data_IF_977520318337
#
_entry.id   IF_977520318337
#
_cell.length_a   1.000
_cell.length_b   1.000
_cell.length_c   1.000
_cell.angle_alpha   90.00
_cell.angle_beta   90.00
_cell.angle_gamma   90.00
#
_symmetry.space_group_name_H-M   'P 1'
#
loop_
_entity.id
_entity.type
_entity.pdbx_description
1 polymer ?
#
# COMPACT_ATOMS: atom_id res chain seq x y z
N UNK A 1 -8.56 -5.41 15.97
CA UNK A 1 -7.34 -5.52 14.35
C UNK A 1 -6.93 -3.79 14.89
N UNK A 2 -8.06 -3.12 15.05
CA UNK A 2 -7.82 -1.70 15.44
C UNK A 2 -7.02 -1.68 16.38
N UNK A 3 -7.07 -1.96 17.38
CA UNK A 3 -6.21 -1.89 18.50
C UNK A 3 -4.78 -2.94 18.43
N UNK A 4 -4.34 -4.06 16.95
CA UNK A 4 -2.95 -4.40 16.75
C UNK A 4 -2.71 -3.02 16.10
N UNK A 5 -3.39 -2.18 15.24
CA UNK A 5 -2.66 -0.95 14.70
C UNK A 5 -2.50 0.16 15.44
N UNK A 6 -2.89 0.39 16.32
CA UNK A 6 -3.11 1.28 17.45
C UNK A 6 -1.53 1.14 18.41
N UNK A 7 -1.35 -0.45 18.45
CA UNK A 7 0.02 -0.75 19.56
C UNK A 7 0.80 -0.60 18.39
N UNK A 8 0.83 -1.09 17.19
CA UNK A 8 1.94 -0.45 15.90
C UNK A 8 2.30 1.15 15.74
N UNK A 9 1.35 1.73 16.00
CA UNK A 9 1.22 3.03 15.88
C UNK A 9 2.14 3.82 17.34
N UNK A 10 1.57 3.08 18.16
CA UNK A 10 2.17 3.71 19.34
C UNK A 10 3.75 3.28 19.69
N UNK A 11 4.13 2.52 19.07
CA UNK A 11 5.26 1.72 18.79
C UNK A 11 5.87 2.55 18.42
N UNK A 12 5.70 3.11 17.07
CA UNK A 12 6.33 3.87 15.99
C UNK A 12 6.73 4.84 16.62
N UNK A 13 5.45 5.51 17.43
CA UNK A 13 5.66 7.02 18.19
C UNK A 13 6.86 7.23 18.99
N UNK A 14 6.50 5.89 19.97
CA UNK A 14 8.40 5.88 20.76
C UNK A 14 9.66 5.40 20.40
N UNK A 15 9.23 5.10 18.99
CA UNK A 15 10.37 4.85 18.38
C UNK A 15 11.21 6.65 17.96
N UNK A 16 10.09 6.61 16.99
CA UNK A 16 10.44 8.32 16.44
C UNK A 16 11.32 9.11 18.05
N UNK A 17 11.50 8.99 18.56
CA UNK A 17 11.00 9.65 20.20
C UNK A 17 12.45 9.66 20.51
N UNK A 18 12.49 8.40 20.89
CA UNK A 18 13.68 7.07 21.76
C UNK A 18 14.49 6.67 21.11
N UNK A 19 14.38 6.53 19.42
CA UNK A 19 15.18 5.70 18.65
C UNK A 19 16.23 6.69 18.31
N UNK A 20 17.31 7.06 18.05
CA UNK A 20 18.24 8.10 17.69
C UNK A 20 18.29 7.86 16.09
N UNK A 21 18.23 6.38 16.13
CA UNK A 21 18.72 6.45 14.22
C UNK A 21 17.13 6.43 13.53
N UNK A 22 15.83 6.42 14.09
CA UNK A 22 14.74 6.84 13.85
C UNK A 22 14.69 7.86 13.70
N UNK A 23 15.10 8.92 14.90
CA UNK A 23 14.62 10.16 14.62
C UNK A 23 15.28 11.15 13.82
N UNK A 24 16.35 10.39 13.31
CA UNK A 24 17.90 10.64 11.98
C UNK A 24 17.02 10.91 10.92
N UNK A 25 15.74 9.62 10.60
CA UNK A 25 15.12 9.13 9.23
C UNK A 25 14.61 10.56 8.62
N UNK A 26 14.22 10.37 7.54
CA UNK A 26 13.65 11.36 6.26
C UNK A 26 12.86 10.35 5.22
N UNK A 27 12.03 11.13 4.53
CA UNK A 27 11.68 10.00 3.09
C UNK A 27 12.59 9.38 2.37
N UNK A 28 13.78 10.66 2.07
CA UNK A 28 14.58 9.88 1.11
C UNK A 28 15.93 8.78 1.51
N UNK A 29 15.78 9.34 2.93
CA UNK A 29 17.40 8.53 3.78
C UNK A 29 16.68 6.85 3.57
N UNK A 30 15.16 6.64 3.90
CA UNK A 30 14.21 5.74 3.54
C UNK A 30 13.59 4.98 2.53
N UNK A 31 13.82 5.56 1.25
CA UNK A 31 13.38 4.73 -0.43
C UNK A 31 14.78 3.68 -0.09
N UNK A 32 15.60 3.35 0.16
CA UNK A 32 16.57 2.23 -0.06
C UNK A 32 15.83 0.81 1.06
N UNK A 33 16.27 1.29 2.05
CA UNK A 33 14.75 0.29 2.50
C UNK A 33 13.51 -0.21 2.41
N UNK A 34 12.69 1.01 2.06
CA UNK A 34 12.01 0.46 1.23
C UNK A 34 11.93 -0.52 -0.27
N UNK A 35 12.91 -0.19 -0.81
CA UNK A 35 13.23 -1.09 -2.33
C UNK A 35 13.82 -2.21 -1.56
N UNK A 36 14.43 -2.50 -0.72
CA UNK A 36 15.40 -3.92 0.18
C UNK A 36 14.36 -4.76 0.74
N UNK A 37 13.29 -3.84 1.39
CA UNK A 37 11.98 -4.79 2.14
C UNK A 37 11.01 -5.43 0.93
N UNK A 38 10.88 -4.83 -0.26
CA UNK A 38 9.87 -5.30 -1.33
C UNK A 38 10.82 -6.04 -2.01
N UNK A 39 12.30 -6.24 -1.84
CA UNK A 39 12.85 -6.99 -3.02
C UNK A 39 13.16 -8.58 -2.13
N UNK A 40 13.28 -8.41 -0.70
CA UNK A 40 13.22 -9.74 0.11
C UNK A 40 11.85 -10.26 0.20
N UNK A 41 10.85 -9.43 0.18
CA UNK A 41 9.27 -9.98 0.07
C UNK A 41 8.92 -10.33 -1.20
N UNK A 42 9.31 -10.36 -2.40
CA UNK A 42 9.69 -11.01 -3.27
C UNK A 42 10.76 -12.31 -3.91
N UNK A 43 11.87 -12.49 -2.70
CA UNK A 43 12.72 -13.93 -2.34
C UNK A 43 11.53 -14.64 -1.69
N UNK A 44 11.30 -14.00 -1.02
CA UNK A 44 10.70 -14.69 0.34
C UNK A 44 9.09 -15.63 -0.15
N UNK A 45 8.41 -15.19 -1.41
CA UNK A 45 7.24 -15.43 -1.89
C UNK A 45 7.57 -16.40 -3.31
N UNK A 46 9.03 -16.31 -3.79
CA UNK A 46 9.58 -17.43 -4.20
C UNK A 46 9.83 -18.53 -3.71
N UNK A 47 10.40 -18.29 -2.53
CA UNK A 47 10.70 -19.63 -1.74
C UNK A 47 9.50 -20.20 -1.02
N UNK A 48 8.54 -19.91 -0.51
CA UNK A 48 7.35 -20.05 -0.68
C UNK A 48 6.72 -20.70 -1.53
N UNK A 49 6.65 -20.30 -2.77
CA UNK A 49 6.26 -21.24 -3.74
C UNK A 49 6.64 -22.20 -4.54
N UNK A 50 8.47 -22.02 -3.81
CA UNK A 50 8.71 -23.69 -4.68
C UNK A 50 8.79 -24.60 -2.95
N UNK A 51 8.59 -23.94 -2.28
CA UNK A 51 7.92 -24.91 -0.72
C UNK A 51 7.62 -23.87 -0.11
N UNK A 52 5.86 -24.53 0.12
CA UNK A 52 5.21 -24.40 0.74
C UNK A 52 5.07 -24.88 2.05
N UNK A 53 6.51 -24.89 2.71
CA UNK A 53 6.51 -25.31 4.56
C UNK A 53 5.90 -23.82 4.92
N UNK A 54 5.81 -24.53 6.33
CA UNK A 54 5.37 -23.44 7.55
C UNK A 54 6.04 -22.54 7.81
N UNK A 55 7.47 -22.70 7.65
CA UNK A 55 8.84 -22.15 7.37
C UNK A 55 8.71 -20.89 6.74
N UNK A 56 8.68 -20.95 4.89
CA UNK A 56 8.52 -20.00 4.24
C UNK A 56 7.09 -19.45 4.45
N UNK A 57 5.93 -20.12 4.89
CA UNK A 57 4.72 -18.99 5.39
C UNK A 57 5.63 -17.97 6.61
N UNK A 58 6.44 -18.33 7.19
CA UNK A 58 6.38 -17.71 8.23
C UNK A 58 7.25 -16.46 8.15
N UNK A 59 8.18 -16.64 6.97
CA UNK A 59 9.14 -15.79 6.04
C UNK A 59 8.24 -14.67 5.54
N UNK A 60 7.04 -14.94 5.11
CA UNK A 60 6.97 -14.65 4.29
C UNK A 60 5.73 -13.36 4.77
N UNK A 61 5.11 -13.89 6.31
CA UNK A 61 4.45 -13.07 6.97
C UNK A 61 5.64 -11.74 7.96
N UNK A 62 6.75 -12.42 8.14
CA UNK A 62 7.71 -11.62 8.09
C UNK A 62 8.13 -9.95 7.30
N UNK A 63 8.24 -10.52 6.10
CA UNK A 63 8.24 -9.24 5.04
C UNK A 63 7.38 -8.90 4.85
N UNK A 64 6.36 -9.13 4.35
CA UNK A 64 4.91 -8.19 4.85
C UNK A 64 5.21 -7.56 6.01
N UNK A 65 5.53 -7.65 7.02
CA UNK A 65 5.28 -6.73 8.31
C UNK A 65 6.67 -5.71 7.65
N UNK A 66 7.85 -6.01 7.35
CA UNK A 66 8.87 -4.86 7.60
C UNK A 66 8.17 -3.68 5.62
N UNK A 67 7.52 -4.57 4.74
CA UNK A 67 6.78 -3.51 3.98
C UNK A 67 5.49 -2.58 4.89
N UNK A 68 5.04 -3.48 5.10
CA UNK A 68 3.60 -2.79 6.35
C UNK A 68 5.14 -1.69 7.12
N UNK A 69 6.02 -1.74 7.89
CA UNK A 69 6.53 -0.89 8.88
C UNK A 69 7.05 0.36 8.06
N UNK A 70 7.75 0.13 6.54
CA UNK A 70 7.98 1.54 5.71
C UNK A 70 6.61 2.49 5.34
N UNK A 71 5.54 1.71 5.09
CA UNK A 71 4.50 2.46 4.90
C UNK A 71 4.09 3.32 6.24
N UNK A 72 4.13 2.71 7.42
CA UNK A 72 3.73 3.46 8.87
C UNK A 72 5.08 3.95 9.08
N UNK A 73 6.24 3.92 8.91
CA UNK A 73 7.32 4.88 9.17
C UNK A 73 7.14 6.32 8.22
N UNK A 74 6.64 6.05 6.71
CA UNK A 74 6.66 7.46 6.14
C UNK A 74 5.39 8.13 6.51
N UNK A 75 4.49 7.50 7.19
CA UNK A 75 3.26 8.47 7.55
C UNK A 75 3.37 8.86 8.90
N UNK A 76 4.10 8.21 9.93
CA UNK A 76 4.64 9.13 10.76
C UNK A 76 5.58 10.06 10.88
N UNK A 77 6.29 10.29 9.88
CA UNK A 77 7.26 11.35 9.23
C UNK A 77 6.07 12.60 8.91
N UNK A 78 4.97 12.00 8.33
CA UNK A 78 4.06 13.17 7.53
C UNK A 78 3.01 13.81 9.02
N UNK A 79 2.98 12.71 9.49
CA UNK A 79 2.33 13.33 11.50
C UNK A 79 3.15 14.58 11.83
N UNK A 80 4.50 14.14 11.95
CA UNK A 80 5.46 14.57 12.87
C UNK A 80 5.71 16.03 11.98
N UNK A 81 6.13 15.62 10.60
CA UNK A 81 5.99 17.15 9.80
C UNK A 81 5.11 17.99 9.77
N UNK A 82 3.61 17.79 9.43
CA UNK A 82 2.76 18.13 9.67
C UNK A 82 1.68 18.96 11.48
N UNK A 83 2.61 18.34 12.08
CA UNK A 83 2.07 18.58 13.32
C UNK A 83 1.14 18.38 14.44
N UNK A 84 0.63 16.95 13.90
CA UNK A 84 -0.15 16.50 13.84
C UNK A 84 -0.30 15.09 14.50
N UNK A 85 -1.27 14.18 15.21
CA UNK A 85 -0.91 13.07 16.42
C UNK A 85 -0.40 11.78 15.49
N UNK A 86 0.50 11.29 15.66
CA UNK A 86 0.60 9.63 14.97
C UNK A 86 -0.47 8.80 14.34
N UNK A 87 -0.38 8.29 13.58
CA UNK A 87 -1.38 7.57 13.18
C UNK A 87 -2.62 8.35 12.42
N UNK A 88 -2.86 9.80 12.08
CA UNK A 88 -3.56 10.13 11.36
C UNK A 88 -3.31 10.24 9.91
N UNK A 89 -2.34 10.33 9.56
CA UNK A 89 -1.72 9.63 8.33
C UNK A 89 -2.31 8.32 7.73
N UNK A 90 -1.48 7.50 8.75
CA UNK A 90 -1.93 6.48 8.10
C UNK A 90 -3.69 5.92 8.30
N UNK A 91 -4.18 6.34 9.00
CA UNK A 91 -5.55 6.44 8.23
C UNK A 91 -6.22 6.86 7.06
N UNK A 92 -5.41 7.85 6.99
CA UNK A 92 -5.29 8.42 5.60
C UNK A 92 -5.34 7.46 4.74
N UNK A 93 -4.16 7.15 4.54
CA UNK A 93 -3.37 5.93 3.89
C UNK A 93 -4.52 4.64 3.70
N UNK A 94 -5.44 4.43 4.91
CA UNK A 94 -6.25 3.12 4.84
C UNK A 94 -7.32 3.47 4.31
N UNK A 95 -7.85 5.04 4.33
CA UNK A 95 -9.17 5.25 3.61
C UNK A 95 -8.63 5.36 2.32
N UNK A 96 -8.03 5.71 1.96
CA UNK A 96 -7.53 6.09 0.37
C UNK A 96 -7.26 4.61 -0.06
N UNK A 97 -6.68 3.37 0.18
CA UNK A 97 -6.85 2.11 0.27
C UNK A 97 -8.21 1.72 -0.04
N UNK A 98 -8.70 1.63 1.04
CA UNK A 98 -10.41 1.28 1.50
C UNK A 98 -11.00 1.31 -0.05
N UNK A 99 -11.18 2.85 -0.32
CA UNK A 99 -11.52 3.05 -1.23
C UNK A 99 -11.52 3.13 -2.98
N UNK A 100 -10.05 2.78 -2.65
CA UNK A 100 -9.52 2.16 -4.18
C UNK A 100 -10.13 0.76 -4.37
N UNK A 101 -10.10 0.13 -3.36
CA UNK A 101 -10.13 -1.30 -3.77
C UNK A 101 -11.69 -1.14 -4.21
N UNK A 102 -12.59 -0.65 -3.50
CA UNK A 102 -13.99 -0.81 -3.80
C UNK A 102 -14.21 -0.48 -5.08
N UNK A 103 -13.87 1.18 -5.47
CA UNK A 103 -13.61 1.73 -6.57
C UNK A 103 -13.24 1.24 -7.81
N UNK A 104 -12.32 0.13 -7.71
CA UNK A 104 -11.27 -0.65 -8.79
C UNK A 104 -11.66 -2.39 -9.01
N UNK A 105 -13.20 -2.96 -8.18
CA UNK A 105 -13.58 -3.85 -8.20
C UNK A 105 -15.46 -3.83 -8.07
N UNK A 106 -16.28 -2.57 -8.67
CA UNK A 106 -17.52 -3.03 -8.70
C UNK A 106 -17.53 -4.09 -8.21
N UNK A 107 -17.72 -5.00 -9.20
CA UNK A 107 -18.88 -6.45 -9.92
C UNK A 107 -18.48 -7.32 -8.75
N UNK A 108 -17.13 -6.81 -7.29
CA UNK A 108 -17.15 -7.76 -6.25
C UNK A 108 -17.72 -7.24 -5.47
N UNK A 109 -18.35 -5.46 -5.55
CA UNK A 109 -18.73 -5.06 -4.46
C UNK A 109 -20.66 -4.70 -4.76
N UNK A 110 -21.13 -4.54 -5.77
CA UNK A 110 -22.35 -4.16 -6.66
C UNK A 110 -23.51 -4.75 -6.46
N UNK A 111 -23.83 -5.45 -4.98
CA UNK A 111 -24.90 -5.99 -5.14
C UNK A 111 -25.13 -7.72 -4.48
N UNK A 112 -24.36 -7.80 -3.96
CA UNK A 112 -24.13 -9.57 -3.42
C UNK A 112 -23.18 -9.55 -2.12
N UNK A 113 -21.87 -8.42 -2.20
CA UNK A 113 -20.83 -8.89 -1.36
C UNK A 113 -20.29 -10.53 -1.45
N UNK A 114 -19.91 -11.46 -0.49
CA UNK A 114 -19.06 -12.21 -0.45
C UNK A 114 -19.80 -13.41 -0.96
N UNK A 115 -21.25 -13.17 -1.05
CA UNK A 115 -22.18 -14.16 -1.15
C UNK A 115 -22.87 -14.38 -2.47
N UNK A 116 -22.56 -13.44 -3.27
CA UNK A 116 -22.76 -12.98 -4.93
C UNK A 116 -22.04 -14.26 -5.70
N UNK A 117 -23.03 -14.58 -7.17
CA UNK A 117 -22.57 -15.46 -8.24
C UNK A 117 -20.80 -14.65 -8.40
N UNK A 118 -19.69 -15.28 -8.39
CA UNK A 118 -18.28 -15.42 -9.08
C UNK A 118 -18.62 -14.03 -10.19
N UNK A 119 -17.96 -12.56 -10.52
CA UNK A 119 -18.41 -12.59 -11.53
C UNK A 119 -17.68 -13.60 -12.71
N UNK A 120 -17.85 -13.26 -14.08
CA UNK A 120 -16.67 -14.00 -15.09
C UNK A 120 -15.64 -12.76 -15.34
N UNK A 121 -14.08 -13.80 -15.64
CA UNK A 121 -13.05 -13.03 -15.96
C UNK A 121 -13.22 -12.10 -16.95
N UNK A 122 -13.59 -12.31 -17.94
CA UNK A 122 -14.33 -11.61 -19.12
C UNK A 122 -15.25 -10.30 -18.93
N UNK A 123 -16.17 -9.98 -17.79
CA UNK A 123 -16.38 -8.97 -17.49
C UNK A 123 -15.79 -8.34 -16.36
N UNK A 124 -14.89 -8.94 -15.12
CA UNK A 124 -13.58 -7.80 -14.65
C UNK A 124 -12.72 -7.39 -15.75
N UNK A 125 -12.12 -7.89 -16.31
CA UNK A 125 -11.65 -7.53 -17.82
C UNK A 125 -11.99 -6.30 -18.42
N UNK A 126 -13.21 -6.11 -19.05
CA UNK A 126 -13.77 -5.21 -19.47
C UNK A 126 -14.50 -4.18 -18.64
N UNK A 127 -14.71 -4.01 -17.29
CA UNK A 127 -14.78 -2.92 -16.25
C UNK A 127 -13.88 -2.59 -16.06
N UNK A 128 -12.52 -3.87 -15.34
CA UNK A 128 -10.96 -2.86 -15.15
C UNK A 128 -11.03 -1.78 -16.01
N UNK A 129 -10.62 -2.41 -17.38
CA UNK A 129 -10.49 -1.49 -18.71
C UNK A 129 -11.32 0.09 -18.48
N UNK A 130 -12.14 0.30 -18.53
CA UNK A 130 -12.89 1.07 -18.27
C UNK A 130 -12.93 2.27 -17.03
N UNK A 131 -12.60 1.48 -15.97
CA UNK A 131 -12.18 1.95 -14.75
C UNK A 131 -10.72 2.96 -14.65
N UNK A 132 -9.75 1.93 -15.44
CA UNK A 132 -8.62 2.43 -15.69
C UNK A 132 -8.23 3.30 -16.75
N UNK A 133 -9.34 3.89 -17.78
CA UNK A 133 -9.31 5.12 -18.73
C UNK A 133 -10.32 5.76 -17.73
N UNK A 134 -10.54 6.15 -17.17
CA UNK A 134 -11.67 6.93 -16.63
C UNK A 134 -10.70 7.78 -15.06
N UNK A 135 -9.87 6.69 -14.50
CA UNK A 135 -8.65 7.25 -13.91
C UNK A 135 -7.59 8.22 -14.66
N UNK A 136 -7.25 7.48 -15.53
CA UNK A 136 -6.36 8.38 -16.82
C UNK A 136 -6.54 9.84 -16.97
N UNK A 137 -7.87 9.72 -17.59
CA UNK A 137 -8.50 10.82 -17.62
C UNK A 137 -8.62 11.67 -16.36
N UNK A 138 -9.08 11.41 -15.33
CA UNK A 138 -9.23 12.10 -13.98
C UNK A 138 -7.97 13.03 -13.97
N UNK A 139 -7.00 12.22 -13.81
CA UNK A 139 -5.27 12.15 -13.34
C UNK A 139 -5.00 13.64 -14.34
N UNK A 140 -5.17 13.35 -15.76
CA UNK A 140 -5.20 14.43 -16.63
C UNK A 140 -5.21 15.50 -16.72
N UNK A 141 -7.00 15.73 -16.17
CA UNK A 141 -7.51 16.82 -16.55
C UNK A 141 -6.85 17.74 -14.50
N UNK A 142 -6.66 16.57 -13.44
CA UNK A 142 -5.79 17.20 -12.68
C UNK A 142 -4.98 18.18 -12.51
N UNK A 143 -3.72 17.05 -13.17
CA UNK A 143 -2.57 17.67 -13.95
C UNK A 143 -2.49 18.83 -14.72
N UNK A 144 -3.66 19.04 -15.83
CA UNK A 144 -3.68 20.03 -16.40
C UNK A 144 -4.02 21.58 -15.30
N UNK A 145 -4.75 21.39 -14.13
CA UNK A 145 -5.17 22.61 -13.09
C UNK A 145 -4.15 22.58 -12.77
N UNK A 146 -3.42 21.72 -11.81
CA UNK A 146 -1.60 22.30 -11.58
C UNK A 146 -0.37 22.33 -11.86
N UNK A 147 -1.13 22.34 -13.22
CA UNK A 147 0.48 22.59 -13.90
C UNK A 147 1.75 21.89 -13.75
N UNK A 148 1.76 20.60 -13.02
CA UNK A 148 2.63 19.87 -12.62
C UNK A 148 3.34 18.95 -13.87
N UNK A 149 4.47 19.05 -14.55
CA UNK A 149 5.07 17.87 -15.46
C UNK A 149 6.00 17.02 -14.50
N UNK A 150 5.59 15.56 -14.34
CA UNK A 150 6.60 14.84 -14.04
C UNK A 150 5.95 13.14 -14.74
N UNK A 151 7.23 12.74 -15.44
CA UNK A 151 7.68 11.82 -15.81
C UNK A 151 6.03 10.42 -15.89
N UNK A 152 5.75 9.47 -16.72
CA UNK A 152 5.36 8.32 -17.07
C UNK A 152 5.38 7.58 -15.99
N UNK A 153 4.70 7.04 -15.03
CA UNK A 153 4.70 5.87 -14.10
C UNK A 153 5.65 4.78 -15.48
N UNK A 154 6.14 3.76 -14.70
CA UNK A 154 6.39 3.06 -15.92
C UNK A 154 4.81 2.25 -15.71
N UNK A 155 4.59 1.61 -17.19
CA UNK A 155 3.29 0.76 -16.81
C UNK A 155 3.36 -0.56 -16.32
N UNK A 156 2.51 -0.55 -15.33
CA UNK A 156 2.27 -1.69 -14.59
C UNK A 156 2.00 -3.21 -15.37
N UNK A 157 3.06 -3.86 -15.03
CA UNK A 157 2.92 -4.80 -16.56
C UNK A 157 1.60 -5.55 -15.93
N UNK A 158 1.02 -5.90 -17.15
CA UNK A 158 -0.50 -6.24 -17.41
C UNK A 158 -0.16 -8.03 -16.46
N UNK A 159 -0.67 -8.10 -15.67
CA UNK A 159 -0.84 -9.47 -15.00
C UNK A 159 -1.22 -10.58 -16.05
N UNK A 160 0.11 -11.32 -16.75
CA UNK A 160 -0.05 -12.44 -17.51
C UNK A 160 -0.38 -13.44 -16.66
#
# INVERSE_FOLDING_TARGET
>A
MAERLEGAVEAMAVLRARCPWSSEQDHRSLIRYAREETEELIDALEELTADPSPGNRDHVVEELGDVLYQVLFHAALLDESGGSEYGTTLGQVIDALEAKLIRRHPLAFDGHGREGPMPSLADVEREYRRIKAAERAQRAAERAQTGTSAEAAPAERDAE
#
